data_IF_447101657961
#
_entry.id   IF_447101657961
#
_cell.length_a   1.000
_cell.length_b   1.000
_cell.length_c   1.000
_cell.angle_alpha   90.00
_cell.angle_beta   90.00
_cell.angle_gamma   90.00
#
_symmetry.space_group_name_H-M   'P 1'
#
loop_
_entity.id
_entity.type
_entity.pdbx_description
1 polymer ?
#
# COMPACT_ATOMS: atom_id res chain seq x y z
N UNK A 1 5.66 19.22 -8.12
CA UNK A 1 7.16 18.80 -7.53
C UNK A 1 7.38 17.76 -7.45
N UNK A 2 6.66 16.19 -7.59
CA UNK A 2 7.18 15.09 -7.18
C UNK A 2 7.79 13.82 -8.13
N UNK A 3 7.99 14.35 -9.24
CA UNK A 3 8.81 13.48 -10.40
C UNK A 3 10.30 14.26 -10.22
N UNK A 4 10.73 15.28 -9.55
CA UNK A 4 11.98 15.84 -9.63
C UNK A 4 12.13 16.07 -11.06
N UNK A 5 11.21 16.33 -11.83
CA UNK A 5 11.37 17.21 -13.10
C UNK A 5 11.50 15.69 -14.19
N UNK A 6 11.10 14.33 -13.98
CA UNK A 6 11.42 13.12 -14.83
C UNK A 6 12.52 12.90 -14.16
N UNK A 7 13.12 12.25 -13.13
CA UNK A 7 13.91 11.99 -12.77
C UNK A 7 15.63 12.49 -12.52
N UNK A 8 15.15 13.85 -11.94
CA UNK A 8 16.40 14.70 -11.66
C UNK A 8 16.94 15.87 -12.74
N UNK A 9 16.44 14.64 -14.05
CA UNK A 9 16.75 16.25 -14.93
C UNK A 9 16.04 16.84 -15.38
N UNK A 10 14.89 17.34 -15.12
CA UNK A 10 13.88 18.41 -15.03
C UNK A 10 13.89 19.53 -14.53
N UNK A 11 14.89 19.44 -13.50
CA UNK A 11 15.00 20.69 -12.35
C UNK A 11 16.77 21.51 -12.94
N UNK A 12 17.39 20.58 -13.42
CA UNK A 12 18.76 21.19 -14.35
C UNK A 12 18.36 21.69 -15.64
N UNK A 13 17.03 21.14 -16.18
CA UNK A 13 16.62 22.25 -17.23
C UNK A 13 15.81 23.29 -17.63
N UNK A 14 15.01 23.29 -15.69
CA UNK A 14 13.98 23.82 -15.06
C UNK A 14 14.64 25.43 -15.01
N UNK A 15 16.10 25.43 -14.41
CA UNK A 15 17.01 26.45 -13.93
C UNK A 15 17.33 27.16 -15.30
N UNK A 16 17.59 26.53 -16.72
CA UNK A 16 17.54 27.33 -17.80
C UNK A 16 16.84 27.93 -18.62
N UNK A 17 15.71 27.15 -17.81
CA UNK A 17 14.02 28.10 -18.16
C UNK A 17 13.50 28.85 -17.72
N UNK A 18 13.99 29.14 -16.76
CA UNK A 18 13.31 30.43 -15.77
C UNK A 18 13.45 31.40 -16.61
N UNK A 19 14.57 32.23 -17.25
CA UNK A 19 14.51 33.58 -18.11
C UNK A 19 12.94 33.31 -18.85
N UNK A 20 13.12 31.89 -19.97
CA UNK A 20 11.52 31.88 -20.35
C UNK A 20 10.84 32.14 -19.70
N UNK A 21 10.10 31.50 -18.35
CA UNK A 21 9.35 31.90 -17.63
C UNK A 21 8.81 33.20 -17.44
N UNK A 22 9.89 33.72 -17.03
CA UNK A 22 10.03 35.05 -16.60
C UNK A 22 9.65 35.82 -17.82
N UNK A 23 9.42 35.72 -19.17
CA UNK A 23 9.56 36.73 -20.04
C UNK A 23 7.98 36.20 -20.65
N UNK A 24 7.68 34.63 -20.26
CA UNK A 24 6.17 34.43 -20.71
C UNK A 24 4.94 35.06 -19.87
N UNK A 25 5.21 35.06 -18.09
CA UNK A 25 4.72 35.18 -17.30
C UNK A 25 4.64 37.08 -17.42
N UNK A 26 5.69 37.60 -18.07
CA UNK A 26 5.67 39.10 -18.47
C UNK A 26 4.58 39.40 -19.59
N UNK A 27 4.91 38.74 -20.31
CA UNK A 27 3.86 38.73 -21.71
C UNK A 27 2.49 38.47 -21.42
N UNK A 28 2.37 37.66 -20.33
CA UNK A 28 0.67 37.09 -20.60
C UNK A 28 0.15 38.52 -19.23
N UNK A 29 1.06 39.19 -18.67
CA UNK A 29 0.48 40.17 -17.52
C UNK A 29 0.23 41.24 -18.79
N UNK A 30 0.97 41.75 -19.67
CA UNK A 30 0.45 42.89 -20.84
C UNK A 30 -0.58 42.35 -21.87
N UNK A 31 -0.69 40.83 -22.21
CA UNK A 31 -1.60 40.41 -22.61
C UNK A 31 -2.97 40.31 -22.10
N UNK A 32 -4.10 41.55 -22.14
CA UNK A 32 -5.13 41.50 -21.73
C UNK A 32 -5.95 40.77 -23.44
N UNK A 33 -4.99 39.57 -23.59
CA UNK A 33 -6.18 39.14 -24.91
C UNK A 33 -7.11 37.96 -24.92
N UNK A 34 -7.60 38.24 -25.74
CA UNK A 34 -9.24 37.75 -26.07
C UNK A 34 -9.12 35.88 -25.69
N UNK A 35 -9.92 35.32 -25.71
CA UNK A 35 -10.29 33.92 -25.22
C UNK A 35 -10.14 33.32 -26.81
N UNK A 36 -8.98 32.90 -27.25
CA UNK A 36 -9.53 31.61 -28.72
C UNK A 36 -10.35 29.91 -28.24
N UNK A 37 -10.73 30.99 -28.91
CA UNK A 37 -11.96 29.46 -29.12
C UNK A 37 -11.54 28.02 -29.93
N UNK A 38 -9.99 28.64 -30.57
CA UNK A 38 -9.30 27.12 -31.14
C UNK A 38 -8.71 25.97 -29.69
N UNK A 39 -8.87 25.29 -29.81
CA UNK A 39 -7.99 24.39 -29.18
C UNK A 39 -6.49 24.49 -28.78
N UNK A 40 -5.47 24.42 -28.30
CA UNK A 40 -4.30 24.38 -27.78
C UNK A 40 -3.26 23.53 -28.78
N UNK A 41 -2.42 23.74 -28.97
CA UNK A 41 -2.26 22.41 -29.85
C UNK A 41 -1.55 21.40 -29.31
N UNK A 42 -1.56 19.97 -30.36
CA UNK A 42 -1.16 18.69 -29.45
C UNK A 42 0.79 19.20 -29.34
N UNK A 43 0.75 18.53 -27.86
CA UNK A 43 2.66 18.60 -27.66
C UNK A 43 2.70 16.76 -27.39
N UNK A 44 3.55 15.97 -28.30
CA UNK A 44 3.74 14.74 -28.17
C UNK A 44 4.63 14.36 -26.71
N UNK A 45 5.23 15.16 -26.67
CA UNK A 45 5.77 14.87 -25.14
C UNK A 45 4.67 15.18 -23.96
N UNK A 46 3.89 15.75 -23.89
CA UNK A 46 2.82 16.22 -23.13
C UNK A 46 2.11 14.93 -22.71
N UNK A 47 1.72 14.60 -23.92
CA UNK A 47 0.85 12.97 -24.36
C UNK A 47 1.97 11.79 -23.31
N UNK A 48 3.56 11.75 -23.74
CA UNK A 48 4.01 10.91 -23.42
C UNK A 48 4.04 11.15 -22.31
N UNK A 49 4.18 12.62 -21.40
CA UNK A 49 4.32 12.57 -20.03
C UNK A 49 3.31 12.03 -19.03
N UNK A 50 1.54 12.33 -19.68
CA UNK A 50 0.44 11.94 -19.30
C UNK A 50 0.67 10.34 -19.13
N UNK A 51 1.09 9.50 -19.86
CA UNK A 51 0.53 8.28 -20.21
C UNK A 51 1.81 7.59 -18.83
N UNK A 52 3.05 7.75 -18.92
CA UNK A 52 4.20 8.08 -17.93
C UNK A 52 3.21 8.18 -16.13
N UNK A 53 3.10 9.40 -16.25
CA UNK A 53 2.60 9.62 -14.91
C UNK A 53 1.50 9.07 -14.57
N UNK A 54 0.52 8.72 -15.61
CA UNK A 54 -0.72 8.36 -14.75
C UNK A 54 -0.28 6.72 -14.65
N UNK A 55 0.63 5.99 -15.40
CA UNK A 55 1.17 4.75 -15.22
C UNK A 55 1.71 4.70 -13.73
N UNK A 56 2.27 5.73 -13.91
CA UNK A 56 3.02 5.87 -12.07
C UNK A 56 2.34 5.84 -11.21
N UNK A 57 0.97 6.68 -11.30
CA UNK A 57 0.40 6.59 -10.25
C UNK A 57 -0.37 5.71 -10.22
N UNK A 58 -1.04 4.81 -11.19
CA UNK A 58 -1.80 3.33 -10.80
C UNK A 58 -1.09 2.25 -10.77
N UNK A 59 -0.03 2.43 -10.90
CA UNK A 59 1.58 1.48 -10.10
C UNK A 59 1.45 1.61 -8.78
N UNK A 60 1.35 3.02 -8.61
CA UNK A 60 1.76 2.97 -7.01
C UNK A 60 0.74 2.98 -6.38
N UNK A 61 -0.90 2.99 -6.96
CA UNK A 61 -2.04 2.56 -6.14
C UNK A 61 -2.01 0.67 -6.33
N UNK A 62 -2.00 0.23 -7.54
CA UNK A 62 -1.69 -1.16 -6.93
C UNK A 62 -0.27 -1.78 -6.18
N UNK A 63 0.32 -1.11 -5.32
CA UNK A 63 1.34 -1.41 -4.58
C UNK A 63 0.79 -1.15 -3.17
N UNK A 64 0.26 -0.40 -3.03
CA UNK A 64 -0.12 1.03 -1.65
C UNK A 64 -2.31 0.26 -1.32
N UNK A 65 -2.56 0.13 -2.10
CA UNK A 65 -4.09 0.24 -2.16
C UNK A 65 -4.91 -1.19 -2.67
N UNK A 66 -4.10 -2.14 -3.15
CA UNK A 66 -4.90 -3.33 -3.74
C UNK A 66 -5.59 -4.32 -2.70
N UNK A 67 -5.44 -3.72 -1.59
CA UNK A 67 -6.13 -4.59 -0.57
C UNK A 67 -7.72 -4.06 -0.80
N UNK A 68 -8.37 -2.80 -0.92
CA UNK A 68 -9.22 -2.04 -0.95
C UNK A 68 -10.40 -2.93 -1.59
N UNK A 69 -11.86 -3.24 -1.24
CA UNK A 69 -12.73 -3.05 -1.79
C UNK A 69 -12.89 -2.85 -3.23
N UNK A 70 -13.23 -3.01 -4.34
CA UNK A 70 -13.30 -2.08 -5.64
C UNK A 70 -12.33 -1.54 -6.13
N UNK A 71 -11.09 -1.82 -5.64
CA UNK A 71 -10.24 -1.41 -6.07
C UNK A 71 -10.09 -1.09 -7.45
N UNK A 72 -9.93 -2.04 -8.32
CA UNK A 72 -10.02 -2.18 -9.81
C UNK A 72 -11.44 -1.06 -10.62
N UNK A 73 -12.41 -0.95 -9.81
CA UNK A 73 -13.52 -0.29 -10.83
C UNK A 73 -13.17 1.39 -10.26
N UNK A 74 -12.60 1.34 -8.91
CA UNK A 74 -13.15 2.92 -8.25
C UNK A 74 -11.67 3.46 -7.80
N UNK A 75 -10.77 3.12 -6.89
CA UNK A 75 -9.43 3.56 -6.73
C UNK A 75 -8.40 3.79 -7.74
N UNK A 76 -8.53 2.65 -8.60
CA UNK A 76 -7.42 2.28 -9.90
C UNK A 76 -7.61 3.00 -10.95
N UNK A 77 -8.48 3.87 -11.53
CA UNK A 77 -9.39 4.36 -12.44
C UNK A 77 -9.04 5.89 -11.94
N UNK A 78 -9.26 6.58 -10.30
CA UNK A 78 -9.37 7.62 -10.08
C UNK A 78 -7.73 7.81 -9.55
N UNK A 79 -6.77 6.90 -9.22
CA UNK A 79 -5.57 7.80 -9.21
C UNK A 79 -4.49 7.35 -10.62
N UNK A 80 -4.89 6.49 -11.63
CA UNK A 80 -4.38 6.80 -13.06
C UNK A 80 -4.69 8.29 -13.73
N UNK A 81 -6.29 8.48 -13.03
CA UNK A 81 -7.06 9.80 -13.95
C UNK A 81 -6.94 10.87 -13.67
N UNK A 82 -5.87 10.87 -12.04
CA UNK A 82 -5.61 12.17 -11.52
C UNK A 82 -4.30 12.43 -12.05
N UNK A 83 -2.88 11.14 -11.74
CA UNK A 83 -2.12 11.19 -12.64
C UNK A 83 -2.06 12.22 -14.12
N UNK A 84 -2.99 11.90 -14.62
CA UNK A 84 -2.99 12.16 -16.58
C UNK A 84 -3.42 13.42 -16.19
N UNK A 85 -4.81 13.51 -14.98
CA UNK A 85 -4.91 15.10 -15.08
C UNK A 85 -4.13 16.45 -14.69
N UNK A 86 -3.32 15.81 -14.03
CA UNK A 86 -2.05 16.76 -13.50
C UNK A 86 -1.24 17.06 -14.28
N UNK A 87 -0.54 16.19 -15.24
CA UNK A 87 0.23 16.20 -16.38
C UNK A 87 -0.69 17.28 -17.70
N UNK A 88 -1.65 17.29 -17.96
CA UNK A 88 -2.59 17.91 -18.40
C UNK A 88 -2.77 19.40 -18.63
N UNK A 89 -2.78 19.81 -16.63
CA UNK A 89 -3.16 20.84 -16.48
C UNK A 89 -1.54 21.84 -16.01
N UNK A 90 -0.74 21.59 -16.75
CA UNK A 90 0.73 21.86 -16.42
C UNK A 90 0.95 23.32 -17.63
N UNK A 91 0.99 24.21 -16.99
CA UNK A 91 1.25 25.60 -17.75
C UNK A 91 -0.66 26.31 -18.00
N UNK A 92 -0.24 26.97 -18.91
CA UNK A 92 -1.67 27.13 -19.42
C UNK A 92 -2.85 26.61 -20.41
N UNK A 93 -2.46 24.89 -20.40
CA UNK A 93 -4.18 24.45 -20.85
C UNK A 93 -4.20 23.22 -19.59
N UNK A 94 -5.70 23.02 -19.84
CA UNK A 94 -6.27 21.85 -18.70
C UNK A 94 -6.81 21.12 -19.60
N UNK A 95 -7.60 20.13 -19.12
CA UNK A 95 -8.32 19.18 -19.85
C UNK A 95 -9.41 18.72 -19.34
N UNK A 96 -10.68 18.50 -19.60
CA UNK A 96 -11.87 18.17 -18.99
C UNK A 96 -11.92 16.85 -18.48
N UNK A 97 -11.53 17.38 -16.75
CA UNK A 97 -11.31 16.37 -15.75
C UNK A 97 -12.57 15.37 -15.59
N UNK A 98 -13.82 15.59 -16.33
CA UNK A 98 -14.73 13.96 -15.73
C UNK A 98 -14.85 13.45 -16.51
N UNK A 99 -14.24 13.79 -18.58
CA UNK A 99 -13.82 13.00 -19.31
C UNK A 99 -12.65 12.55 -19.16
N UNK A 100 -11.89 12.57 -18.68
CA UNK A 100 -10.56 11.86 -18.06
C UNK A 100 -11.17 10.74 -17.26
N UNK A 101 -11.54 11.15 -16.36
CA UNK A 101 -12.09 10.01 -14.94
C UNK A 101 -13.65 9.20 -15.66
N UNK A 102 -14.11 9.38 -17.14
CA UNK A 102 -15.24 8.35 -17.30
C UNK A 102 -14.50 7.48 -18.13
N UNK A 103 -13.19 7.81 -19.17
CA UNK A 103 -12.58 7.01 -19.96
C UNK A 103 -11.84 6.18 -19.13
N UNK A 104 -11.58 6.68 -17.42
CA UNK A 104 -10.37 5.80 -16.98
C UNK A 104 -11.56 4.56 -16.52
N UNK A 105 -12.86 5.15 -15.40
CA UNK A 105 -13.70 4.33 -15.18
C UNK A 105 -13.68 2.96 -16.62
N UNK A 106 -14.31 3.63 -17.61
CA UNK A 106 -14.69 2.55 -18.69
C UNK A 106 -13.77 1.74 -19.25
N UNK A 107 -12.61 2.06 -19.03
CA UNK A 107 -11.53 1.15 -19.49
C UNK A 107 -11.02 0.19 -18.25
N UNK A 108 -10.96 0.60 -17.10
CA UNK A 108 -10.76 0.10 -15.84
C UNK A 108 -11.73 -1.37 -15.61
N UNK A 109 -12.74 -0.94 -16.20
CA UNK A 109 -14.45 -1.87 -16.16
C UNK A 109 -13.49 -3.34 -17.19
N UNK A 110 -12.99 -2.72 -18.26
CA UNK A 110 -12.53 -3.77 -19.71
C UNK A 110 -11.90 -5.06 -19.39
N UNK A 111 -10.22 -3.61 -18.15
CA UNK A 111 -8.86 -4.61 -17.74
C UNK A 111 -9.31 -5.12 -16.45
N UNK A 112 -10.66 -5.25 -15.91
CA UNK A 112 -10.78 -5.59 -14.72
C UNK A 112 -9.54 -6.87 -13.90
N UNK A 113 -9.00 -6.87 -12.46
CA UNK A 113 -8.24 -7.83 -12.54
C UNK A 113 -6.83 -7.84 -12.70
N UNK A 114 -6.62 -7.02 -14.19
CA UNK A 114 -5.20 -7.28 -14.82
C UNK A 114 -3.96 -6.09 -14.10
N UNK A 115 -3.34 -6.75 -13.64
CA UNK A 115 -1.77 -6.47 -13.05
C UNK A 115 -1.55 -4.99 -14.12
N UNK A 116 -1.71 -5.26 -15.44
CA UNK A 116 -1.20 -4.50 -16.66
C UNK A 116 -2.28 -3.45 -16.82
N UNK A 117 -3.20 -3.45 -15.98
CA UNK A 117 -4.39 -2.25 -15.69
C UNK A 117 -3.92 -0.95 -15.98
N UNK A 118 -3.07 -0.81 -15.53
CA UNK A 118 -2.57 0.99 -15.83
C UNK A 118 -2.14 1.88 -16.84
N UNK A 119 -1.82 0.34 -17.50
CA UNK A 119 -1.22 1.17 -18.98
C UNK A 119 -2.33 1.36 -19.85
N UNK A 120 -3.76 0.57 -20.20
CA UNK A 120 -4.44 0.81 -21.14
C UNK A 120 -5.26 2.34 -20.84
N UNK A 121 -5.83 2.35 -19.05
CA UNK A 121 -6.34 3.05 -18.21
C UNK A 121 -5.81 4.43 -18.68
N UNK A 122 -4.44 4.40 -18.22
CA UNK A 122 -3.68 5.62 -18.44
C UNK A 122 -3.58 6.23 -19.96
N UNK A 123 -3.39 5.32 -20.94
CA UNK A 123 -3.88 5.65 -22.52
C UNK A 123 -4.66 6.52 -23.24
N UNK A 124 -5.74 5.52 -22.66
CA UNK A 124 -6.93 5.91 -22.71
C UNK A 124 -7.54 7.63 -22.83
N UNK A 125 -7.31 7.26 -21.03
CA UNK A 125 -7.27 9.02 -20.48
C UNK A 125 -6.36 10.20 -21.10
N UNK A 126 -5.44 9.63 -21.62
CA UNK A 126 -4.47 10.74 -22.24
C UNK A 126 -4.68 11.01 -23.73
N UNK A 127 -5.33 9.62 -24.24
CA UNK A 127 -6.10 10.31 -25.46
C UNK A 127 -7.25 11.22 -25.33
N UNK A 128 -7.90 11.12 -24.06
CA UNK A 128 -9.46 11.64 -23.96
C UNK A 128 -9.03 12.97 -23.64
N UNK A 129 -7.56 13.18 -23.05
CA UNK A 129 -7.35 14.34 -22.55
C UNK A 129 -6.47 15.26 -23.48
N UNK A 130 -5.67 14.73 -24.50
CA UNK A 130 -6.03 15.58 -25.57
C UNK A 130 -6.73 15.88 -26.98
N UNK A 131 -7.91 14.85 -26.79
CA UNK A 131 -9.29 15.37 -27.34
C UNK A 131 -10.13 16.96 -26.27
N UNK A 132 -10.02 16.37 -25.35
CA UNK A 132 -10.98 17.79 -24.41
C UNK A 132 -9.82 18.68 -23.86
N UNK A 133 -8.83 18.94 -24.59
CA UNK A 133 -8.25 20.37 -24.18
C UNK A 133 -9.10 21.61 -24.33
N UNK A 134 -8.56 22.78 -23.39
CA UNK A 134 -8.91 23.73 -23.46
C UNK A 134 -7.83 24.90 -22.15
N UNK A 135 -7.61 25.95 -22.95
CA UNK A 135 -6.86 26.87 -21.94
C UNK A 135 -7.57 27.20 -20.88
N UNK A 136 -6.74 27.66 -19.53
CA UNK A 136 -7.65 28.16 -18.56
C UNK A 136 -7.85 29.28 -18.90
N UNK A 137 -8.71 29.30 -18.07
CA UNK A 137 -9.44 31.20 -17.89
C UNK A 137 -8.36 31.61 -17.47
N UNK A 138 -8.35 33.14 -18.06
CA UNK A 138 -7.97 33.57 -17.34
C UNK A 138 -8.02 34.51 -15.73
N UNK A 139 -7.41 33.54 -15.19
CA UNK A 139 -7.56 34.19 -13.22
C UNK A 139 -7.66 35.93 -13.69
N UNK A 140 -8.70 36.29 -13.38
CA UNK A 140 -8.97 37.73 -13.20
C UNK A 140 -8.15 38.61 -12.69
N UNK A 141 -7.06 39.37 -12.62
CA UNK A 141 -5.81 39.94 -11.99
C UNK A 141 -7.04 40.70 -10.45
N UNK A 142 -7.87 40.27 -10.50
CA UNK A 142 -8.82 41.05 -9.17
C UNK A 142 -8.97 40.53 -8.07
N UNK A 143 -8.65 39.33 -7.94
CA UNK A 143 -8.46 38.14 -6.34
C UNK A 143 -7.23 39.08 -5.47
N UNK A 144 -7.63 39.83 -4.73
CA UNK A 144 -6.62 39.95 -3.45
C UNK A 144 -6.08 38.23 -3.00
N UNK A 145 -4.44 38.08 -2.79
CA UNK A 145 -3.83 37.22 -3.01
C UNK A 145 -4.27 36.55 -1.78
N UNK A 146 -4.74 35.18 -2.37
CA UNK A 146 -5.26 33.89 -1.45
C UNK A 146 -4.66 33.94 -0.05
N UNK A 147 -5.14 34.16 0.99
CA UNK A 147 -4.29 33.79 2.43
C UNK A 147 -3.91 32.98 2.11
N UNK A 148 -2.41 32.40 3.06
CA UNK A 148 -1.51 31.33 3.06
C UNK A 148 -1.87 30.35 3.48
N UNK A 149 -2.73 30.34 4.18
CA UNK A 149 -3.70 29.35 5.22
C UNK A 149 -4.20 28.37 3.90
N UNK A 150 -5.34 28.08 3.01
CA UNK A 150 -6.08 27.68 2.13
C UNK A 150 -4.92 27.34 1.04
N UNK A 151 -3.19 27.70 1.02
CA UNK A 151 -2.30 27.64 -0.31
C UNK A 151 -1.85 26.46 0.81
N UNK A 152 -1.18 26.77 1.63
CA UNK A 152 -0.74 25.56 2.82
C UNK A 152 -1.19 24.46 2.78
N UNK A 153 -2.82 24.57 3.26
CA UNK A 153 -3.68 23.36 3.62
C UNK A 153 -4.12 22.48 2.38
N UNK A 154 -3.64 23.14 0.80
CA UNK A 154 -4.29 22.58 -0.41
C UNK A 154 -2.61 21.76 -0.88
N UNK A 155 -1.74 22.61 -0.31
CA UNK A 155 -0.19 21.75 -0.29
C UNK A 155 -0.38 20.33 0.78
N UNK A 156 0.07 20.62 1.69
CA UNK A 156 -0.15 19.57 2.94
C UNK A 156 -1.15 18.17 2.39
N UNK A 157 -2.28 18.63 1.47
CA UNK A 157 -3.44 17.91 1.30
C UNK A 157 -2.82 16.98 0.05
N UNK A 158 -1.94 17.96 -0.80
CA UNK A 158 -1.65 17.28 -1.51
C UNK A 158 -0.09 16.57 -1.65
N UNK A 159 0.77 16.77 -0.54
CA UNK A 159 1.81 16.13 0.11
C UNK A 159 0.86 14.35 0.92
N UNK A 160 -0.30 14.70 1.63
CA UNK A 160 -0.74 13.78 2.50
C UNK A 160 -1.10 12.24 1.48
N UNK A 161 -1.86 13.16 0.44
CA UNK A 161 -2.48 12.12 -0.62
C UNK A 161 -1.06 11.51 -1.35
N UNK A 162 0.12 11.88 -1.44
CA UNK A 162 1.15 11.38 -1.71
C UNK A 162 1.77 10.40 -1.21
N UNK A 163 1.71 11.13 0.02
CA UNK A 163 2.83 10.42 1.39
C UNK A 163 1.95 9.08 1.96
N UNK A 164 0.42 9.41 2.43
CA UNK A 164 -0.48 8.52 3.17
C UNK A 164 -0.04 7.20 2.07
N UNK A 165 0.00 6.92 0.84
CA UNK A 165 -0.07 5.90 -0.04
C UNK A 165 1.20 5.11 0.64
N UNK A 166 2.36 6.14 0.37
CA UNK A 166 3.52 5.43 0.38
C UNK A 166 3.71 5.18 1.93
N UNK A 167 3.62 5.80 2.99
CA UNK A 167 3.23 5.62 4.51
C UNK A 167 2.69 3.84 4.85
N UNK A 168 1.60 3.99 4.09
CA UNK A 168 0.92 2.51 4.49
C UNK A 168 1.54 1.58 3.53
N UNK A 169 2.55 1.55 2.61
CA UNK A 169 3.22 0.74 1.79
C UNK A 169 4.22 0.62 2.80
N UNK A 170 4.66 1.38 3.04
CA UNK A 170 6.51 1.38 4.25
C UNK A 170 5.75 0.47 5.60
N UNK A 171 4.55 1.20 5.79
CA UNK A 171 4.00 0.41 7.10
C UNK A 171 3.46 -0.87 7.15
N UNK A 172 2.82 -1.54 6.11
CA UNK A 172 2.03 -2.90 6.07
C UNK A 172 3.09 -3.78 5.35
N UNK A 173 4.31 -3.49 4.46
CA UNK A 173 5.78 -3.71 4.23
C UNK A 173 6.63 -4.46 5.63
N UNK A 174 6.23 -3.71 6.49
CA UNK A 174 6.65 -3.06 7.89
C UNK A 174 6.28 -3.99 8.73
N UNK A 175 5.14 -3.99 8.92
CA UNK A 175 4.44 -5.36 9.61
C UNK A 175 4.84 -6.28 9.24
N UNK A 176 4.66 -6.66 7.96
CA UNK A 176 5.17 -7.98 7.15
C UNK A 176 6.65 -8.38 7.85
N UNK A 177 7.32 -7.81 7.75
CA UNK A 177 9.16 -7.34 8.08
C UNK A 177 8.65 -7.69 9.47
N UNK A 178 8.18 -6.98 10.22
CA UNK A 178 7.96 -7.15 11.61
C UNK A 178 7.47 -8.56 12.13
N UNK A 179 6.74 -8.94 11.53
CA UNK A 179 6.24 -10.20 11.85
C UNK A 179 7.37 -11.44 11.59
N UNK A 180 8.31 -11.41 10.08
CA UNK A 180 9.14 -12.13 9.67
C UNK A 180 10.43 -12.03 11.17
N UNK A 181 10.46 -10.53 11.42
CA UNK A 181 11.48 -10.52 12.60
C UNK A 181 11.25 -10.88 14.05
N UNK A 182 9.76 -10.83 14.21
CA UNK A 182 8.99 -10.82 15.53
C UNK A 182 9.76 -12.66 15.23
N UNK A 183 9.32 -13.81 14.10
CA UNK A 183 9.35 -14.73 14.00
C UNK A 183 10.85 -15.50 14.34
N UNK A 184 11.73 -14.88 13.22
CA UNK A 184 13.40 -14.94 13.81
C UNK A 184 13.80 -14.84 15.18
N UNK A 185 12.97 -13.61 15.83
CA UNK A 185 13.64 -13.30 17.42
C UNK A 185 12.75 -14.22 18.34
N UNK A 186 11.64 -14.89 17.96
CA UNK A 186 11.12 -15.88 18.39
C UNK A 186 11.72 -17.23 18.19
N UNK A 187 12.10 -17.75 17.15
CA UNK A 187 12.84 -18.40 16.70
C UNK A 187 14.29 -18.66 17.43
N UNK A 188 14.97 -17.63 17.46
CA UNK A 188 16.32 -17.37 18.27
C UNK A 188 15.73 -17.76 19.63
N UNK A 189 14.92 -17.01 20.64
CA UNK A 189 14.68 -17.41 21.36
C UNK A 189 14.71 -18.88 22.63
N UNK A 190 13.58 -19.56 21.58
CA UNK A 190 13.16 -20.69 21.95
C UNK A 190 15.01 -21.94 21.24
N UNK A 191 15.31 -21.25 20.34
CA UNK A 191 16.92 -22.04 20.67
C UNK A 191 17.71 -22.21 21.78
N UNK A 192 17.11 -21.25 23.07
CA UNK A 192 17.72 -21.40 24.45
C UNK A 192 16.49 -22.24 25.18
N UNK A 193 15.41 -22.79 24.92
CA UNK A 193 14.43 -23.85 25.69
C UNK A 193 15.45 -24.26 26.63
N UNK A 194 16.00 -25.20 26.65
CA UNK A 194 17.15 -25.50 27.55
C UNK A 194 17.68 -24.97 29.12
N UNK A 195 17.70 -23.46 28.30
CA UNK A 195 18.56 -22.82 29.55
C UNK A 195 17.49 -21.89 29.96
N UNK A 196 16.36 -21.91 30.77
CA UNK A 196 15.80 -20.95 31.60
C UNK A 196 16.10 -19.60 31.86
N UNK A 197 16.99 -19.74 32.43
CA UNK A 197 17.86 -18.49 32.39
C UNK A 197 18.53 -17.54 31.74
N UNK A 198 18.73 -18.41 30.67
CA UNK A 198 19.46 -17.54 29.65
C UNK A 198 18.32 -16.48 28.87
N UNK A 199 16.78 -17.47 28.82
CA UNK A 199 16.25 -16.53 28.36
C UNK A 199 15.28 -15.42 28.59
N UNK A 200 15.43 -15.12 29.93
CA UNK A 200 15.68 -13.35 30.67
C UNK A 200 17.17 -12.87 30.41
N UNK A 201 18.27 -13.32 29.97
CA UNK A 201 19.19 -12.21 29.66
C UNK A 201 19.04 -11.88 28.37
N UNK A 202 19.06 -12.96 27.47
CA UNK A 202 18.86 -12.37 26.08
C UNK A 202 17.28 -11.38 25.31
N UNK A 203 16.42 -11.48 26.63
CA UNK A 203 15.15 -10.40 26.80
C UNK A 203 15.41 -9.52 27.38
N UNK A 204 16.54 -9.20 27.99
CA UNK A 204 17.26 -8.22 28.82
C UNK A 204 17.95 -7.27 27.59
N UNK A 205 18.81 -8.32 27.05
CA UNK A 205 19.47 -7.53 25.91
C UNK A 205 19.07 -7.09 24.78
N UNK A 206 17.81 -8.12 24.17
CA UNK A 206 16.99 -7.13 23.10
C UNK A 206 16.39 -5.98 23.98
N UNK A 207 15.84 -5.72 24.85
CA UNK A 207 15.00 -4.96 25.61
C UNK A 207 16.57 -3.56 26.09
N UNK A 208 17.50 -3.64 25.98
CA UNK A 208 18.62 -2.75 26.39
C UNK A 208 18.52 -1.48 25.50
N UNK A 209 18.87 -1.37 24.33
CA UNK A 209 18.41 -0.61 23.24
C UNK A 209 17.13 0.64 23.64
N UNK A 210 16.12 -0.09 24.05
CA UNK A 210 14.84 0.69 24.03
C UNK A 210 14.59 1.09 25.45
N UNK A 211 15.75 0.56 26.62
CA UNK A 211 15.85 0.98 27.65
C UNK A 211 16.59 2.57 27.54
N UNK A 212 18.18 2.17 27.08
CA UNK A 212 19.04 3.69 26.95
C UNK A 212 18.02 4.31 26.23
N UNK A 213 17.34 4.51 25.21
CA UNK A 213 16.69 5.01 24.46
C UNK A 213 15.50 5.79 25.74
N UNK A 214 14.84 5.00 26.51
CA UNK A 214 14.10 5.60 27.82
C UNK A 214 14.70 6.35 28.54
N UNK A 215 15.80 5.84 29.19
CA UNK A 215 16.54 6.25 29.90
C UNK A 215 17.09 7.89 28.97
N UNK A 216 17.51 8.33 27.80
CA UNK A 216 17.71 9.46 27.52
C UNK A 216 16.84 10.00 26.56
N UNK A 217 15.76 9.96 26.50
CA UNK A 217 14.18 10.53 26.08
C UNK A 217 13.85 10.74 27.05
N UNK A 218 13.55 10.26 28.61
CA UNK A 218 13.13 10.81 29.88
C UNK A 218 11.75 10.05 29.81
N UNK A 219 11.40 9.28 28.52
CA UNK A 219 9.90 8.42 28.41
C UNK A 219 9.10 7.16 29.40
N UNK A 220 8.91 7.59 30.25
CA UNK A 220 7.78 6.13 30.67
C UNK A 220 6.73 6.08 30.37
N UNK A 221 6.15 7.17 29.38
CA UNK A 221 5.26 6.70 28.39
C UNK A 221 4.91 5.47 27.58
N UNK A 222 5.93 4.86 26.59
CA UNK A 222 5.82 3.82 26.15
C UNK A 222 5.92 2.20 26.29
N UNK A 223 6.43 1.96 27.93
CA UNK A 223 6.15 0.89 28.01
C UNK A 223 4.88 0.04 28.48
N UNK A 224 4.01 0.62 29.10
CA UNK A 224 2.72 -0.01 28.38
C UNK A 224 2.32 -0.35 26.98
N UNK A 225 2.69 0.48 26.25
CA UNK A 225 2.27 0.78 24.92
C UNK A 225 3.18 -0.79 24.59
N UNK A 226 4.52 -0.85 24.51
CA UNK A 226 5.40 -1.85 24.44
C UNK A 226 4.99 -3.40 24.90
N UNK A 227 4.44 -3.55 26.52
CA UNK A 227 4.22 -4.31 26.77
C UNK A 227 2.62 -5.50 25.93
N UNK A 228 1.81 -3.97 26.31
CA UNK A 228 0.17 -3.95 25.25
C UNK A 228 0.80 -5.01 23.62
N UNK A 229 1.90 -4.49 23.51
CA UNK A 229 2.02 -5.24 21.71
C UNK A 229 2.42 -6.50 22.07
N UNK A 230 3.58 -6.56 22.89
CA UNK A 230 4.15 -7.72 23.44
C UNK A 230 3.05 -8.72 23.44
N UNK A 231 1.88 -8.45 24.52
CA UNK A 231 1.25 -9.09 24.62
C UNK A 231 -0.06 -9.40 23.90
N UNK A 232 -0.02 -8.81 23.35
CA UNK A 232 -1.11 -8.71 21.99
C UNK A 232 -0.39 -9.87 20.66
N UNK A 233 0.78 -9.86 20.50
CA UNK A 233 1.24 -10.64 20.03
C UNK A 233 1.74 -12.05 20.56
N UNK A 234 1.90 -12.02 21.61
CA UNK A 234 2.10 -13.48 22.25
C UNK A 234 0.49 -14.09 22.80
N UNK A 235 -0.30 -13.22 22.98
CA UNK A 235 -1.68 -14.10 23.28
C UNK A 235 -2.45 -14.32 21.79
N UNK A 236 -2.29 -13.48 20.81
CA UNK A 236 -2.88 -14.23 19.31
C UNK A 236 -2.22 -15.34 19.12
N UNK A 237 -0.72 -15.62 19.37
CA UNK A 237 0.06 -17.06 19.09
C UNK A 237 -0.72 -17.85 20.00
N UNK A 238 -0.45 -17.68 21.34
CA UNK A 238 -0.95 -18.63 22.24
C UNK A 238 -2.50 -19.31 21.85
N UNK A 239 -3.71 -18.08 21.28
CA UNK A 239 -5.18 -18.16 21.52
C UNK A 239 -5.07 -19.84 20.33
N UNK A 240 -4.27 -19.08 18.72
CA UNK A 240 -4.36 -19.86 18.02
C UNK A 240 -3.89 -21.26 18.37
N UNK A 241 -2.91 -21.53 19.15
CA UNK A 241 -2.19 -22.88 19.63
C UNK A 241 -3.40 -23.97 20.22
N UNK A 242 -4.03 -23.00 21.37
CA UNK A 242 -5.10 -23.41 22.07
C UNK A 242 -6.80 -23.94 20.97
N UNK A 243 -6.95 -22.81 20.43
CA UNK A 243 -7.91 -23.36 19.33
C UNK A 243 -7.52 -24.86 18.54
N UNK A 244 -6.23 -24.35 17.71
CA UNK A 244 -6.11 -26.04 17.28
C UNK A 244 -5.80 -26.98 17.77
N UNK A 245 -4.88 -27.20 18.86
CA UNK A 245 -5.46 -28.27 19.84
C UNK A 245 -6.63 -28.43 20.55
N UNK A 246 -7.60 -27.50 20.37
CA UNK A 246 -9.00 -27.97 20.46
C UNK A 246 -9.54 -28.74 19.34
N UNK A 247 -9.76 -28.43 18.44
CA UNK A 247 -9.44 -28.82 17.13
C UNK A 247 -9.18 -30.38 17.07
N UNK A 248 -7.87 -30.34 17.32
CA UNK A 248 -7.34 -32.08 17.16
C UNK A 248 -7.57 -32.57 18.19
N UNK A 249 -8.38 -31.91 19.27
CA UNK A 249 -9.07 -32.72 20.84
C UNK A 249 -7.69 -33.06 21.76
N UNK A 250 -6.29 -32.51 21.54
CA UNK A 250 -5.41 -32.65 22.27
C UNK A 250 -4.64 -32.33 23.47
N UNK A 251 -3.81 -32.13 24.13
CA UNK A 251 -3.68 -31.92 25.55
C UNK A 251 -2.82 -30.79 25.77
N UNK A 252 -2.57 -29.92 26.16
CA UNK A 252 -1.23 -28.83 26.18
C UNK A 252 0.29 -29.59 26.21
N UNK A 253 0.33 -30.67 26.70
CA UNK A 253 1.78 -31.24 26.91
C UNK A 253 1.79 -32.12 25.49
N UNK A 254 0.38 -32.51 25.02
CA UNK A 254 0.50 -33.58 23.74
C UNK A 254 1.64 -33.40 22.71
N UNK A 255 2.62 -35.25 23.11
CA UNK A 255 3.31 -35.51 21.85
C UNK A 255 3.17 -35.03 20.36
N UNK A 256 4.37 -34.77 19.67
CA UNK A 256 4.36 -34.91 17.70
C UNK A 256 3.42 -35.82 17.63
N UNK A 257 3.82 -37.42 18.24
CA UNK A 257 2.72 -38.71 17.86
C UNK A 257 1.71 -38.55 18.19
N UNK A 258 0.95 -37.92 19.12
CA UNK A 258 -0.51 -38.05 19.10
C UNK A 258 -0.99 -36.94 18.76
N UNK A 259 -0.18 -35.78 18.22
CA UNK A 259 -0.73 -35.05 17.43
C UNK A 259 -1.04 -35.29 16.35
N UNK A 260 -0.55 -36.36 15.56
CA UNK A 260 0.41 -37.09 14.13
C UNK A 260 -1.16 -38.05 14.09
N UNK A 261 -1.18 -38.78 15.18
CA UNK A 261 -2.21 -39.45 15.76
C UNK A 261 -3.93 -39.66 15.50
N UNK A 262 -4.12 -38.21 16.22
CA UNK A 262 -5.39 -37.45 16.37
C UNK A 262 -5.35 -37.05 14.91
N UNK A 263 -4.28 -36.33 14.44
CA UNK A 263 -4.85 -35.42 12.64
C UNK A 263 -5.17 -37.08 12.00
N UNK A 264 -4.72 -38.26 11.93
CA UNK A 264 -5.03 -38.86 10.74
C UNK A 264 -6.36 -39.57 11.32
N UNK A 265 -6.94 -40.03 12.34
CA UNK A 265 -8.30 -40.25 13.06
C UNK A 265 -9.06 -39.08 12.36
N UNK A 266 -8.87 -38.10 12.47
CA UNK A 266 -9.65 -37.05 12.09
C UNK A 266 -9.74 -36.98 11.16
N UNK A 267 -8.70 -36.56 9.52
CA UNK A 267 -8.59 -37.08 8.78
C UNK A 267 -9.66 -37.76 7.47
N UNK A 268 -9.31 -39.27 8.19
CA UNK A 268 -10.11 -40.16 7.98
C UNK A 268 -11.39 -40.50 8.15
N UNK A 269 -12.05 -39.48 8.95
CA UNK A 269 -13.06 -39.56 10.12
C UNK A 269 -14.43 -38.15 8.58
N UNK A 270 -13.45 -37.13 8.55
CA UNK A 270 -13.82 -36.08 7.54
C UNK A 270 -13.48 -36.20 6.52
N UNK A 271 -13.14 -36.91 5.90
CA UNK A 271 -12.70 -37.24 4.41
C UNK A 271 -13.51 -36.94 3.43
N UNK A 272 -13.84 -36.10 2.42
CA UNK A 272 -15.08 -35.81 1.55
C UNK A 272 -15.35 -36.95 0.96
N UNK A 273 -14.84 -37.74 0.65
CA UNK A 273 -15.20 -39.44 -0.07
C UNK A 273 -15.90 -39.97 0.95
N UNK A 274 -15.45 -40.14 2.37
CA UNK A 274 -16.26 -40.66 2.81
C UNK A 274 -17.71 -40.23 3.79
N UNK A 275 -18.13 -39.32 3.29
CA UNK A 275 -19.13 -38.47 3.53
C UNK A 275 -19.96 -37.90 2.68
N UNK A 276 -20.28 -38.50 1.44
CA UNK A 276 -20.90 -38.14 0.06
C UNK A 276 -22.10 -37.48 0.80
N UNK A 277 -22.94 -37.65 1.60
CA UNK A 277 -24.18 -37.33 2.23
C UNK A 277 -23.75 -35.52 2.71
N UNK A 278 -22.89 -35.57 3.26
CA UNK A 278 -22.36 -34.11 3.87
C UNK A 278 -21.23 -33.35 3.72
N UNK A 279 -20.52 -33.21 2.00
CA UNK A 279 -19.72 -33.61 1.24
C UNK A 279 -18.84 -31.68 2.04
N UNK A 280 -19.98 -30.73 1.79
CA UNK A 280 -19.81 -29.42 2.49
C UNK A 280 -19.07 -29.54 3.72
N UNK A 281 -19.81 -29.82 4.81
CA UNK A 281 -19.40 -29.74 6.66
C UNK A 281 -18.34 -30.81 6.32
N UNK A 282 -18.01 -31.58 5.68
CA UNK A 282 -16.66 -32.51 5.71
C UNK A 282 -15.58 -31.48 5.11
N UNK A 283 -15.76 -30.83 4.22
CA UNK A 283 -14.47 -29.97 3.58
C UNK A 283 -14.27 -29.12 4.37
N UNK A 284 -15.09 -28.41 4.77
CA UNK A 284 -15.28 -27.54 6.00
C UNK A 284 -13.91 -27.89 7.35
N UNK A 285 -14.65 -28.99 7.61
CA UNK A 285 -14.02 -29.49 9.07
C UNK A 285 -12.76 -30.52 8.52
N UNK A 286 -12.44 -31.00 7.45
CA UNK A 286 -10.84 -31.39 6.97
C UNK A 286 -10.07 -29.51 6.78
N UNK A 287 -10.48 -29.11 6.18
CA UNK A 287 -9.81 -27.62 6.30
C UNK A 287 -9.14 -27.27 7.36
N UNK A 288 -10.16 -27.11 8.43
CA UNK A 288 -9.62 -26.42 9.88
C UNK A 288 -9.21 -27.23 10.23
N UNK A 289 -8.72 -29.41 10.44
CA UNK A 289 -8.19 -30.24 10.75
C UNK A 289 -6.81 -30.08 10.48
N UNK A 290 -6.22 -29.70 8.47
CA UNK A 290 -5.10 -29.69 8.64
C UNK A 290 -4.78 -28.06 8.85
N UNK A 291 -5.31 -26.87 8.78
CA UNK A 291 -4.99 -25.94 9.89
C UNK A 291 -4.35 -26.33 10.64
N UNK A 292 -5.36 -26.57 12.11
CA UNK A 292 -4.77 -26.75 13.19
C UNK A 292 -3.40 -28.13 13.39
N UNK A 293 -3.52 -29.00 12.32
CA UNK A 293 -2.00 -29.65 12.10
C UNK A 293 -1.21 -29.24 11.83
N UNK A 294 -1.38 -28.28 10.74
CA UNK A 294 0.24 -27.36 10.44
C UNK A 294 0.82 -26.35 11.26
N UNK A 295 -0.71 -25.94 12.09
CA UNK A 295 -0.14 -24.77 13.03
C UNK A 295 0.45 -25.49 14.35
N UNK A 296 0.03 -26.71 14.87
CA UNK A 296 0.71 -27.66 15.56
C UNK A 296 1.80 -28.64 15.07
N UNK A 297 1.98 -28.71 13.85
CA UNK A 297 3.47 -29.43 13.54
C UNK A 297 4.34 -28.29 13.46
N UNK A 298 4.52 -26.64 13.23
CA UNK A 298 5.03 -25.68 13.39
C UNK A 298 6.07 -25.60 14.96
N UNK A 299 5.30 -26.09 16.02
CA UNK A 299 5.51 -26.50 17.38
C UNK A 299 6.91 -27.41 17.34
N UNK A 300 6.65 -28.51 16.78
CA UNK A 300 7.71 -29.82 17.07
C UNK A 300 8.52 -29.88 15.76
N UNK A 301 8.59 -29.19 14.53
CA UNK A 301 9.49 -29.70 13.48
C UNK A 301 10.46 -29.09 13.69
N UNK A 302 12.13 -28.93 14.34
CA UNK A 302 12.94 -28.90 13.65
C UNK A 302 12.69 -28.54 12.57
N UNK A 303 13.21 -27.08 11.62
CA UNK A 303 13.31 -26.64 10.47
C UNK A 303 14.57 -27.42 10.13
N UNK A 304 14.68 -28.64 9.63
CA UNK A 304 15.62 -29.13 8.26
C UNK A 304 15.07 -28.75 6.96
N UNK A 305 15.70 -27.73 6.54
CA UNK A 305 15.73 -26.74 5.05
C UNK A 305 17.23 -27.30 4.53
N UNK A 306 17.44 -27.87 3.45
CA UNK A 306 17.88 -27.86 2.20
C UNK A 306 17.69 -26.79 1.57
#
# INVERSE_FOLDING_TARGET
MLTLGGFGFGWLREFFRIPAYVSEANKEAERVRRPSNNPPPIGLVRVAGQVCVGIYFGSLALISLNSLNFFYLLVLPLSVGAGVHLVSSVGQQTSDPQKILTACIMTSAIFYGSKLSPLPISLAASVTAAQHRKFKLPQHVRSTPEPLGPRVYRLSLALLAFSAPLGYCVFHNTTATLYYISDCVAAFLDMFWFFPWLRGVVEYFLLLPYRILCAMTGGSYYEESWKKVLEILLNEYSKREIEAMKVLSVSEGATLEEISHSYRELAKLWHPDRNPKKKQEAEEMFIKINDAYETLLHRYKPQSRK
#
